data_IF_918672588374
#
_entry.id   IF_918672588374
#
_cell.length_a   1.000
_cell.length_b   1.000
_cell.length_c   1.000
_cell.angle_alpha   90.00
_cell.angle_beta   90.00
_cell.angle_gamma   90.00
#
_symmetry.space_group_name_H-M   'P 1'
#
loop_
_entity.id
_entity.type
_entity.pdbx_description
1 polymer ?
#
# COMPACT_ATOMS: atom_id res chain seq x y z
N UNK A 1 -10.15 4.29 -23.55
CA UNK A 1 -9.78 4.07 -22.44
C UNK A 1 -10.77 3.70 -20.95
N UNK A 2 -11.14 2.76 -20.66
CA UNK A 2 -12.44 2.48 -20.03
C UNK A 2 -12.30 2.91 -18.55
N UNK A 3 -13.48 3.02 -17.87
CA UNK A 3 -13.49 3.55 -16.31
C UNK A 3 -13.17 1.99 -15.90
N UNK A 4 -12.46 2.07 -14.25
CA UNK A 4 -12.17 0.86 -13.56
C UNK A 4 -13.78 -0.69 -13.97
N UNK A 5 -14.45 0.23 -13.82
CA UNK A 5 -15.97 -0.79 -13.47
C UNK A 5 -16.84 -0.28 -14.35
N UNK A 6 -16.78 -0.55 -15.51
CA UNK A 6 -17.69 0.02 -17.00
C UNK A 6 -19.26 -0.54 -16.61
N UNK A 7 -19.58 -1.29 -16.55
CA UNK A 7 -20.93 -1.74 -16.10
C UNK A 7 -21.73 -1.24 -14.61
N UNK A 8 -20.94 -1.12 -13.78
CA UNK A 8 -21.13 -0.33 -12.94
C UNK A 8 -21.24 1.38 -12.57
N UNK A 9 -20.56 1.87 -13.79
CA UNK A 9 -20.30 3.13 -13.52
C UNK A 9 -21.18 4.07 -15.11
N UNK A 10 -21.70 3.25 -16.05
CA UNK A 10 -22.69 2.84 -17.10
C UNK A 10 -24.41 3.02 -16.02
N UNK A 11 -24.50 2.35 -15.06
CA UNK A 11 -25.74 1.82 -14.44
C UNK A 11 -26.11 3.47 -13.62
N UNK A 12 -24.31 4.00 -13.01
CA UNK A 12 -24.64 5.14 -12.31
C UNK A 12 -24.77 6.24 -13.75
N UNK A 13 -24.14 6.58 -14.79
CA UNK A 13 -24.19 7.43 -15.58
C UNK A 13 -26.15 7.60 -16.12
N UNK A 14 -26.71 6.47 -15.86
CA UNK A 14 -28.34 6.50 -16.81
C UNK A 14 -29.30 6.77 -15.85
N UNK A 15 -28.97 6.42 -14.31
CA UNK A 15 -29.83 6.93 -13.48
C UNK A 15 -29.54 8.36 -12.63
N UNK A 16 -28.69 9.39 -13.17
CA UNK A 16 -27.70 10.27 -12.38
C UNK A 16 -27.42 11.36 -13.10
N UNK A 17 -27.38 11.04 -14.49
CA UNK A 17 -27.19 11.94 -15.72
C UNK A 17 -28.15 11.63 -16.89
N UNK A 18 -28.23 13.21 -17.74
CA UNK A 18 -29.01 12.90 -18.91
C UNK A 18 -28.23 13.06 -20.58
N UNK A 19 -27.10 12.08 -19.78
CA UNK A 19 -26.64 11.51 -21.24
C UNK A 19 -26.83 10.70 -22.02
N UNK A 20 -26.85 10.98 -23.89
CA UNK A 20 -27.07 9.91 -24.35
C UNK A 20 -26.31 8.49 -24.10
N UNK A 21 -27.13 7.47 -24.47
CA UNK A 21 -26.58 6.43 -24.80
C UNK A 21 -25.68 5.78 -25.42
N UNK A 22 -24.83 6.99 -26.37
CA UNK A 22 -23.76 6.22 -27.25
C UNK A 22 -22.70 7.15 -26.15
N UNK A 23 -22.77 8.36 -25.93
CA UNK A 23 -21.66 9.13 -24.92
C UNK A 23 -21.32 7.87 -23.93
N UNK A 24 -22.37 7.11 -23.10
CA UNK A 24 -22.45 6.27 -22.19
C UNK A 24 -21.62 4.86 -22.72
N UNK A 25 -21.58 4.52 -24.09
CA UNK A 25 -21.47 3.26 -24.90
C UNK A 25 -19.79 3.93 -25.39
N UNK A 26 -19.78 5.10 -25.80
CA UNK A 26 -18.11 5.49 -25.82
C UNK A 26 -17.37 6.04 -24.47
N UNK A 27 -17.60 5.62 -23.38
CA UNK A 27 -16.99 6.64 -22.68
C UNK A 27 -16.73 5.06 -21.16
N UNK A 28 -17.42 3.93 -21.44
CA UNK A 28 -17.68 2.65 -21.09
C UNK A 28 -16.96 1.52 -21.39
N UNK A 29 -16.42 2.01 -23.00
CA UNK A 29 -16.20 1.06 -23.83
C UNK A 29 -17.40 -0.19 -23.90
N UNK A 30 -18.70 -0.23 -23.74
CA UNK A 30 -19.61 -1.21 -23.86
C UNK A 30 -20.45 -0.67 -24.98
N UNK A 31 -21.25 -2.00 -25.64
CA UNK A 31 -22.27 -1.52 -26.62
C UNK A 31 -22.86 -0.99 -26.31
N UNK A 32 -23.73 -0.34 -27.30
CA UNK A 32 -25.66 0.47 -26.70
C UNK A 32 -26.71 -0.70 -26.48
N UNK A 33 -26.44 -1.31 -27.15
CA UNK A 33 -27.69 -2.57 -26.92
C UNK A 33 -26.86 -3.44 -25.17
N UNK A 34 -26.22 -3.28 -25.01
CA UNK A 34 -25.72 -3.59 -23.49
C UNK A 34 -26.19 -2.74 -22.67
N UNK A 35 -26.02 -1.45 -22.59
CA UNK A 35 -26.48 -0.03 -22.05
C UNK A 35 -28.07 0.00 -21.86
N UNK A 36 -28.76 -0.09 -22.86
CA UNK A 36 -29.99 -0.09 -23.14
C UNK A 36 -30.72 -1.54 -22.04
N UNK A 37 -30.29 -2.29 -21.94
CA UNK A 37 -30.27 -3.48 -21.38
C UNK A 37 -30.04 -3.45 -20.07
N UNK A 38 -29.33 -2.58 -19.37
CA UNK A 38 -29.17 -2.08 -18.38
C UNK A 38 -29.81 -1.22 -17.57
N UNK A 39 -30.35 -0.14 -18.56
CA UNK A 39 -31.10 0.70 -18.47
C UNK A 39 -32.42 -0.03 -17.95
N UNK A 40 -32.69 -1.17 -19.02
CA UNK A 40 -34.04 -1.84 -19.03
C UNK A 40 -34.18 -2.50 -17.64
N UNK A 41 -32.88 -2.79 -16.61
CA UNK A 41 -32.74 -3.39 -15.83
C UNK A 41 -33.17 -5.28 -16.04
N UNK A 42 -32.74 -5.39 -17.13
CA UNK A 42 -33.24 -6.82 -17.77
C UNK A 42 -31.34 -6.97 -18.30
N UNK A 43 -30.97 -8.06 -16.78
CA UNK A 43 -29.58 -8.02 -17.05
C UNK A 43 -29.43 -9.30 -16.16
N UNK A 44 -28.22 -10.12 -15.93
CA UNK A 44 -28.32 -10.99 -14.74
C UNK A 44 -27.57 -10.58 -13.30
N UNK A 45 -28.65 -9.81 -12.66
CA UNK A 45 -28.10 -9.26 -11.14
C UNK A 45 -28.02 -8.06 -10.88
N UNK A 46 -28.44 -7.82 -10.36
CA UNK A 46 -28.45 -6.46 -9.68
C UNK A 46 -27.29 -5.72 -9.41
N UNK A 47 -26.32 -5.13 -10.35
CA UNK A 47 -24.97 -4.36 -10.17
C UNK A 47 -25.06 -3.05 -9.58
N UNK A 48 -24.74 -3.03 -8.58
CA UNK A 48 -24.74 -1.24 -7.79
C UNK A 48 -24.34 -0.44 -8.90
N UNK A 49 -24.56 0.89 -8.67
CA UNK A 49 -23.99 1.79 -10.38
C UNK A 49 -23.00 2.32 -8.77
N UNK A 50 -21.99 2.54 -9.54
CA UNK A 50 -20.60 3.21 -8.68
C UNK A 50 -20.05 4.57 -9.43
N UNK A 51 -20.18 5.67 -8.57
CA UNK A 51 -20.55 6.65 -8.73
C UNK A 51 -19.06 7.47 -9.01
N UNK A 52 -18.74 7.79 -10.11
CA UNK A 52 -17.26 8.14 -11.23
C UNK A 52 -16.55 9.04 -10.54
N UNK A 53 -17.58 10.26 -10.33
CA UNK A 53 -17.09 11.61 -9.45
C UNK A 53 -16.37 11.32 -7.97
N UNK A 54 -17.10 10.29 -7.28
CA UNK A 54 -16.77 9.86 -5.86
C UNK A 54 -15.83 9.15 -6.31
N UNK A 55 -15.20 8.51 -7.36
CA UNK A 55 -13.66 7.41 -7.74
C UNK A 55 -12.91 8.68 -8.66
N UNK A 56 -13.15 10.25 -8.42
CA UNK A 56 -12.28 11.18 -9.09
C UNK A 56 -12.25 10.48 -10.75
N UNK A 57 -12.53 9.44 -10.76
CA UNK A 57 -12.40 8.92 -12.94
C UNK A 57 -13.30 10.48 -13.72
N UNK A 58 -14.25 11.08 -13.04
CA UNK A 58 -15.24 12.40 -13.84
C UNK A 58 -15.03 13.48 -13.02
N UNK A 59 -15.56 14.46 -13.61
CA UNK A 59 -15.76 15.75 -12.95
C UNK A 59 -17.60 16.18 -13.54
N UNK A 60 -18.05 16.89 -11.93
CA UNK A 60 -19.55 17.26 -12.45
C UNK A 60 -19.21 17.94 -13.30
N UNK A 61 -17.77 19.17 -13.57
CA UNK A 61 -18.41 20.11 -14.32
C UNK A 61 -18.28 19.37 -16.21
N UNK A 62 -17.71 18.13 -16.18
CA UNK A 62 -17.71 17.49 -17.37
C UNK A 62 -18.52 16.95 -17.78
N UNK A 63 -19.23 16.41 -17.26
CA UNK A 63 -21.00 15.79 -16.90
C UNK A 63 -21.73 16.89 -17.72
N UNK A 64 -22.29 17.60 -17.39
CA UNK A 64 -22.41 18.98 -17.56
C UNK A 64 -22.32 19.72 -18.54
N UNK A 65 -21.25 19.48 -19.10
CA UNK A 65 -20.96 20.13 -20.74
C UNK A 65 -21.26 18.61 -21.92
N UNK A 66 -21.34 17.90 -21.35
CA UNK A 66 -21.74 16.66 -22.31
C UNK A 66 -22.88 16.53 -22.29
N UNK A 67 -23.61 16.65 -20.67
CA UNK A 67 -25.46 16.86 -21.17
C UNK A 67 -26.35 17.86 -21.89
N UNK A 68 -25.09 19.32 -22.20
CA UNK A 68 -25.62 20.27 -23.53
C UNK A 68 -25.08 19.99 -24.51
N UNK A 69 -24.27 19.20 -24.86
CA UNK A 69 -23.55 18.83 -25.99
C UNK A 69 -23.84 17.32 -26.16
N UNK A 70 -24.55 16.99 -27.03
CA UNK A 70 -24.88 15.65 -27.38
C UNK A 70 -23.76 14.72 -28.43
N UNK A 71 -22.97 15.62 -28.57
CA UNK A 71 -21.58 15.12 -29.74
C UNK A 71 -20.73 15.16 -29.16
N UNK A 72 -20.39 15.56 -28.01
CA UNK A 72 -18.80 15.46 -27.20
C UNK A 72 -18.67 14.38 -26.28
N UNK A 73 -18.26 13.66 -26.59
CA UNK A 73 -17.62 12.23 -25.44
C UNK A 73 -17.15 12.81 -24.33
N UNK A 74 -17.78 12.01 -23.27
CA UNK A 74 -16.84 12.01 -21.84
C UNK A 74 -15.37 11.47 -22.24
N UNK A 75 -14.64 12.33 -21.37
CA UNK A 75 -13.05 11.94 -21.10
C UNK A 75 -12.88 11.71 -19.73
N UNK A 76 -11.52 10.49 -19.36
CA UNK A 76 -11.20 9.92 -17.82
C UNK A 76 -10.77 11.15 -17.99
N UNK A 77 -10.37 11.34 -16.27
CA UNK A 77 -9.31 12.95 -15.58
C UNK A 77 -8.32 11.83 -15.65
N UNK A 78 -7.23 12.43 -16.28
CA UNK A 78 -6.12 11.30 -15.63
C UNK A 78 -5.83 11.25 -13.92
N UNK A 79 -5.47 10.16 -13.94
CA UNK A 79 -5.17 10.28 -12.27
C UNK A 79 -3.96 10.80 -12.70
N UNK A 80 -3.72 11.87 -11.30
CA UNK A 80 -1.93 12.03 -10.45
C UNK A 80 -1.78 10.66 -10.59
N UNK A 81 -0.42 10.44 -11.32
CA UNK A 81 0.20 9.31 -10.97
C UNK A 81 0.99 9.09 -9.52
N UNK A 82 -0.06 8.77 -8.77
CA UNK A 82 0.05 8.21 -6.69
C UNK A 82 1.47 7.26 -7.14
N UNK A 83 2.94 7.27 -7.06
CA UNK A 83 4.11 6.91 -7.22
C UNK A 83 3.90 6.61 -5.79
N UNK A 84 3.68 5.55 -5.64
CA UNK A 84 3.44 4.42 -4.64
C UNK A 84 4.91 3.48 -4.70
N UNK A 85 5.61 4.27 -3.75
CA UNK A 85 7.07 3.67 -3.91
C UNK A 85 7.16 2.79 -2.42
N UNK A 86 6.30 1.99 -3.12
CA UNK A 86 6.61 0.34 -2.21
C UNK A 86 8.29 0.25 -2.16
N UNK A 87 8.62 0.39 -1.27
CA UNK A 87 9.71 -0.10 -0.50
C UNK A 87 9.68 -1.34 -0.44
N UNK A 88 10.30 -2.36 -1.26
CA UNK A 88 10.79 -3.37 -1.45
C UNK A 88 11.49 -4.13 0.06
N UNK A 89 9.97 -4.67 0.84
CA UNK A 89 11.12 -5.06 1.91
C UNK A 89 11.85 -6.43 1.56
N UNK A 90 13.29 -5.83 1.94
CA UNK A 90 14.11 -7.24 1.42
C UNK A 90 13.65 -8.07 2.55
N UNK A 91 13.01 -9.14 1.81
CA UNK A 91 13.14 -10.68 2.20
C UNK A 91 14.63 -11.51 2.92
N UNK A 92 14.28 -11.49 4.57
CA UNK A 92 15.39 -11.92 5.20
C UNK A 92 15.35 -13.52 4.95
N UNK A 93 16.53 -14.29 4.82
CA UNK A 93 16.30 -15.85 4.73
C UNK A 93 15.71 -15.82 5.79
N UNK A 94 15.19 -17.42 6.37
CA UNK A 94 14.18 -17.67 7.44
C UNK A 94 15.67 -18.67 8.38
N UNK A 95 16.91 -19.10 7.60
CA UNK A 95 17.98 -19.24 8.24
C UNK A 95 18.85 -17.83 9.09
N UNK A 96 18.16 -16.91 8.71
CA UNK A 96 19.70 -15.31 9.08
C UNK A 96 18.03 -15.05 9.57
N UNK A 97 16.82 -15.42 10.15
CA UNK A 97 15.80 -14.67 11.23
C UNK A 97 16.24 -15.71 12.24
N UNK A 98 16.48 -16.96 12.27
CA UNK A 98 17.70 -17.88 13.98
C UNK A 98 18.26 -16.89 14.50
N UNK A 99 18.92 -16.13 13.50
CA UNK A 99 20.40 -15.54 14.49
C UNK A 99 19.58 -13.76 14.73
N UNK A 100 18.67 -13.40 14.47
CA UNK A 100 18.31 -12.11 14.98
C UNK A 100 18.39 -11.70 15.98
N UNK A 101 17.73 -13.06 17.14
CA UNK A 101 17.64 -12.73 18.79
C UNK A 101 19.01 -13.00 19.11
N UNK A 102 19.89 -13.52 18.36
CA UNK A 102 21.80 -13.56 19.02
C UNK A 102 21.95 -12.08 18.51
N UNK A 103 21.90 -11.79 17.51
CA UNK A 103 22.02 -9.82 16.82
C UNK A 103 21.85 -9.31 18.25
N UNK A 104 20.58 -8.89 18.54
CA UNK A 104 19.47 -7.90 19.33
C UNK A 104 20.15 -8.73 20.69
N UNK A 105 20.43 -10.04 21.08
CA UNK A 105 20.86 -10.27 22.43
C UNK A 105 22.37 -9.75 22.31
N UNK A 106 23.03 -9.31 21.54
CA UNK A 106 24.84 -8.89 21.36
C UNK A 106 24.57 -7.52 21.58
N UNK A 107 23.58 -7.15 20.81
CA UNK A 107 23.12 -5.12 21.26
C UNK A 107 22.96 -4.66 22.37
N UNK A 108 22.23 -5.42 22.74
CA UNK A 108 21.22 -5.25 24.54
C UNK A 108 22.67 -5.37 25.20
N UNK A 109 23.54 -6.46 25.42
CA UNK A 109 24.96 -6.53 25.94
C UNK A 109 25.61 -5.85 25.80
N UNK A 110 26.28 -5.05 24.75
CA UNK A 110 27.30 -4.12 24.53
C UNK A 110 27.20 -3.08 24.23
N UNK A 111 25.90 -2.65 24.11
CA UNK A 111 25.31 -1.06 23.83
C UNK A 111 24.16 -1.32 24.59
N UNK A 112 23.85 -1.24 25.95
CA UNK A 112 22.66 -0.35 26.93
C UNK A 112 21.88 0.11 26.69
N UNK A 113 22.88 1.34 26.04
CA UNK A 113 22.02 2.67 25.63
C UNK A 113 20.99 2.77 24.16
N UNK A 114 21.00 2.04 23.47
CA UNK A 114 20.38 1.82 21.93
C UNK A 114 19.35 1.67 22.68
N UNK A 115 18.37 2.55 22.32
CA UNK A 115 17.01 2.74 22.12
C UNK A 115 16.32 1.48 21.17
N UNK A 116 15.28 1.10 21.28
CA UNK A 116 14.22 -0.15 20.44
C UNK A 116 14.17 0.45 19.08
N UNK A 117 13.55 1.77 19.00
CA UNK A 117 13.78 2.12 17.89
C UNK A 117 15.20 2.07 16.49
N UNK A 118 16.67 2.26 17.14
CA UNK A 118 17.21 2.36 16.43
C UNK A 118 18.02 0.37 16.42
N UNK A 119 17.75 -0.04 17.20
CA UNK A 119 17.85 -2.00 17.15
C UNK A 119 17.06 -2.42 16.24
N UNK A 120 15.45 -1.43 15.79
CA UNK A 120 14.40 -1.84 14.92
C UNK A 120 14.77 -1.40 13.72
N UNK A 121 15.64 -0.70 13.37
CA UNK A 121 16.30 0.44 12.23
C UNK A 121 17.51 -0.59 11.83
N UNK A 122 18.20 -1.19 12.74
CA UNK A 122 19.34 -1.55 12.21
C UNK A 122 19.35 -3.22 12.20
N UNK A 123 18.43 -4.00 12.92
CA UNK A 123 18.14 -5.23 12.67
C UNK A 123 17.19 -5.48 11.81
N UNK A 124 15.96 -4.50 11.06
CA UNK A 124 14.45 -4.70 10.72
C UNK A 124 14.04 -5.87 11.29
N UNK A 125 14.56 -5.46 12.71
CA UNK A 125 13.33 -6.42 13.60
C UNK A 125 12.07 -5.46 14.21
N UNK A 126 10.85 -6.08 14.97
CA UNK A 126 9.79 -5.64 15.82
C UNK A 126 10.11 -5.36 17.19
N UNK A 127 9.84 -4.02 17.59
CA UNK A 127 9.53 -4.17 19.23
C UNK A 127 9.44 -5.14 20.23
N UNK A 128 8.71 -5.62 20.03
CA UNK A 128 7.83 -6.98 20.76
C UNK A 128 9.02 -8.04 20.89
N UNK A 129 9.77 -8.55 19.44
CA UNK A 129 11.03 -8.89 19.47
C UNK A 129 12.19 -9.12 20.53
N UNK A 130 12.49 -7.43 20.57
CA UNK A 130 13.53 -6.56 21.41
C UNK A 130 13.21 -6.91 22.96
N UNK A 131 12.08 -6.87 23.08
CA UNK A 131 11.53 -6.69 24.71
C UNK A 131 11.49 -8.34 24.94
N UNK A 132 11.07 -9.75 24.19
CA UNK A 132 11.40 -11.04 24.20
C UNK A 132 12.82 -11.20 24.69
N UNK A 133 13.44 -10.65 23.72
CA UNK A 133 14.50 -11.18 24.04
C UNK A 133 15.44 -10.44 25.24
N UNK A 134 15.12 -9.24 26.12
CA UNK A 134 15.75 -8.68 26.44
C UNK A 134 14.97 -9.21 27.86
N UNK A 135 13.92 -9.23 27.97
CA UNK A 135 13.33 -10.33 29.04
C UNK A 135 13.66 -11.96 29.52
N UNK A 136 14.36 -12.45 28.43
CA UNK A 136 14.65 -13.75 28.08
C UNK A 136 13.25 -15.08 27.57
N UNK A 137 12.17 -13.72 27.35
CA UNK A 137 11.00 -14.69 27.08
C UNK A 137 10.13 -15.33 25.91
N UNK A 138 11.73 -15.52 25.04
CA UNK A 138 11.55 -15.66 23.43
C UNK A 138 11.71 -17.24 23.41
N UNK A 139 10.97 -17.96 22.67
CA UNK A 139 10.51 -19.08 22.50
C UNK A 139 12.21 -20.38 22.53
N UNK A 140 13.29 -19.00 21.74
CA UNK A 140 14.27 -19.95 21.97
C UNK A 140 15.26 -19.70 22.87
N UNK A 141 15.08 -18.96 24.09
CA UNK A 141 15.70 -18.06 24.63
C UNK A 141 16.71 -18.79 25.40
N UNK A 142 17.02 -20.04 25.57
CA UNK A 142 17.92 -21.48 26.03
C UNK A 142 18.73 -21.43 24.97
N UNK A 143 18.89 -20.79 23.45
CA UNK A 143 19.81 -21.10 22.80
C UNK A 143 20.62 -20.00 22.30
N UNK A 144 19.76 -18.84 22.75
CA UNK A 144 20.55 -17.40 22.28
C UNK A 144 21.97 -17.63 22.40
N UNK A 145 22.95 -17.07 21.86
CA UNK A 145 23.94 -17.08 21.97
C UNK A 145 24.65 -15.23 21.27
N UNK A 146 25.19 -13.72 22.17
CA UNK A 146 25.20 -12.93 21.53
C UNK A 146 26.26 -12.68 20.52
N UNK A 147 25.80 -12.55 19.11
CA UNK A 147 26.58 -12.33 18.13
C UNK A 147 26.73 -11.28 17.51
N UNK A 148 28.08 -11.00 16.60
CA UNK A 148 27.88 -9.44 16.09
C UNK A 148 27.38 -9.38 15.03
N UNK A 149 26.15 -8.23 15.12
CA UNK A 149 25.06 -8.34 13.95
C UNK A 149 25.66 -8.16 12.18
N UNK A 150 27.25 -7.81 12.76
CA UNK A 150 28.25 -7.35 11.33
C UNK A 150 29.00 -8.16 11.01
N UNK A 151 28.79 -9.62 11.60
CA UNK A 151 29.48 -11.12 11.71
C UNK A 151 28.49 -11.71 11.00
N UNK A 152 27.39 -11.31 11.27
CA UNK A 152 25.71 -12.63 11.07
C UNK A 152 25.58 -11.69 9.91
N UNK A 153 25.89 -10.89 9.62
CA UNK A 153 25.83 -9.52 7.87
C UNK A 153 23.85 -9.22 7.99
N UNK A 154 23.51 -8.42 9.47
CA UNK A 154 22.46 -8.04 9.27
C UNK A 154 22.38 -6.49 8.93
N UNK A 155 23.89 -5.81 9.34
CA UNK A 155 24.09 -4.34 9.22
C UNK A 155 25.78 -4.24 8.65
N UNK A 156 26.00 -3.54 8.27
CA UNK A 156 27.60 -3.33 7.84
C UNK A 156 28.12 -2.38 8.92
N UNK A 157 29.50 -2.58 8.94
CA UNK A 157 30.49 -1.97 10.03
C UNK A 157 30.03 0.02 10.19
N UNK A 158 30.05 0.28 8.70
CA UNK A 158 29.70 1.56 8.98
C UNK A 158 28.31 2.03 9.72
N UNK A 159 27.26 1.10 9.24
CA UNK A 159 25.91 1.69 10.17
C UNK A 159 26.03 0.92 11.33
N UNK A 160 26.67 0.16 11.97
CA UNK A 160 26.61 -0.28 12.97
C UNK A 160 28.10 0.87 14.04
N UNK A 161 28.87 1.56 13.71
CA UNK A 161 28.75 2.80 13.69
C UNK A 161 28.51 4.34 14.05
N UNK A 162 27.70 4.36 13.08
CA UNK A 162 26.58 5.44 12.87
C UNK A 162 25.79 5.29 14.01
N UNK A 163 24.97 4.33 14.36
CA UNK A 163 23.91 3.50 14.87
C UNK A 163 25.18 3.91 16.57
N UNK A 164 26.21 3.73 16.82
CA UNK A 164 26.86 3.96 18.40
C UNK A 164 26.94 5.45 18.67
N UNK A 165 27.17 6.02 17.50
CA UNK A 165 27.59 7.94 17.48
C UNK A 165 25.69 8.27 17.72
N UNK A 166 24.91 7.62 17.10
CA UNK A 166 23.78 8.32 17.98
C UNK A 166 23.39 7.89 18.90
N UNK A 167 22.99 6.54 19.40
CA UNK A 167 22.85 5.97 20.35
C UNK A 167 23.46 7.04 21.50
N UNK A 168 25.25 7.62 21.53
CA UNK A 168 25.90 8.16 22.18
C UNK A 168 24.84 9.41 22.73
N UNK A 169 24.64 9.97 21.80
CA UNK A 169 23.56 11.58 22.29
C UNK A 169 22.45 11.16 22.72
N UNK A 170 22.00 9.99 23.37
CA UNK A 170 20.61 10.14 24.27
C UNK A 170 21.48 9.32 25.88
N UNK A 171 22.75 9.17 25.85
CA UNK A 171 23.74 8.92 26.73
C UNK A 171 22.95 10.44 28.24
N UNK A 172 22.22 11.10 27.90
CA UNK A 172 22.21 11.58 28.32
C UNK A 172 21.63 11.58 29.81
#
# INVERSE_FOLDING_TARGET
>A
MSPLMPKATAIWLIENTALTFEQISDFCDIHILEIQALADHDGPSPILGLDPIASSQLTLEEIKKCEEDSSRSLKLKEAPEYKISKKKVKYTPLAKRQDRPDAIAWIVKYYPHFTDNMIMKLLSTTKKTIETVRLKTHKNSINIKPKNPVLVGFCTQEELDKAVIQAEKYKK
#
